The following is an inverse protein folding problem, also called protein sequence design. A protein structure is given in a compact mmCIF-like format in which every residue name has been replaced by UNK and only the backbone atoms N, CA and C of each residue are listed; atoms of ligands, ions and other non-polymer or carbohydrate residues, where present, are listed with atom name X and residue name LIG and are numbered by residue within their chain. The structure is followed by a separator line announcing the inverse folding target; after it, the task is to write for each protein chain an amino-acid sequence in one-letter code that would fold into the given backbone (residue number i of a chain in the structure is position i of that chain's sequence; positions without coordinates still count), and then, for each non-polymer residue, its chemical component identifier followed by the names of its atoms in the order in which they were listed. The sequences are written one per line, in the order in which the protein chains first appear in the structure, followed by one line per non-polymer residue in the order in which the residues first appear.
data_IF_877439717976
#
_entry.id   IF_877439717976
#
_cell.length_a   1.000
_cell.length_b   1.000
_cell.length_c   1.000
_cell.angle_alpha   90.00
_cell.angle_beta   90.00
_cell.angle_gamma   90.00
#
_symmetry.space_group_name_H-M   'P 1'
#
loop_
_entity.id
_entity.type
_entity.pdbx_description
1 polymer ?
#
# COMPACT_ATOMS: atom_id res chain seq x y z
N UNK A 1 -37.19 1.18 -0.21
CA UNK A 1 -38.36 1.04 -0.73
C UNK A 1 -38.98 0.54 -1.37
N UNK A 2 -37.85 0.42 -2.56
CA UNK A 2 -38.74 -0.06 -3.51
C UNK A 2 -39.17 -1.49 -3.64
N UNK A 3 -39.27 -2.55 -3.04
CA UNK A 3 -39.54 -3.85 -2.75
C UNK A 3 -41.21 -3.60 -2.32
N UNK A 4 -41.39 -2.37 -1.78
CA UNK A 4 -42.54 -2.25 -0.59
C UNK A 4 -43.78 -1.26 -1.87
N UNK A 5 -43.07 -0.30 -2.51
CA UNK A 5 -43.44 0.09 -4.06
C UNK A 5 -43.90 -1.15 -4.72
N UNK A 6 -43.55 -2.00 -5.36
CA UNK A 6 -43.72 -3.64 -5.60
C UNK A 6 -45.10 -4.14 -5.36
N UNK A 7 -45.62 -3.60 -3.87
CA UNK A 7 -46.93 -4.26 -3.62
C UNK A 7 -46.27 -5.36 -2.91
N UNK A 8 -45.21 -5.27 -1.74
CA UNK A 8 -44.63 -6.51 -1.00
C UNK A 8 -45.10 -5.81 0.22
N UNK A 9 -45.18 -6.71 1.22
CA UNK A 9 -45.59 -6.68 2.71
C UNK A 9 -44.56 -5.49 3.85
N UNK A 10 -44.93 -4.90 4.21
CA UNK A 10 -43.67 -3.99 5.36
C UNK A 10 -42.94 -4.98 6.19
N UNK A 11 -42.97 -5.99 6.49
CA UNK A 11 -42.56 -6.78 7.16
C UNK A 11 -41.20 -7.53 6.10
N UNK A 12 -41.82 -8.15 4.85
CA UNK A 12 -40.58 -8.58 3.73
C UNK A 12 -39.80 -7.54 3.16
N UNK A 13 -40.56 -6.23 2.86
CA UNK A 13 -39.64 -4.97 2.39
C UNK A 13 -38.57 -4.41 4.05
N UNK A 14 -38.85 -4.87 5.00
CA UNK A 14 -37.91 -4.50 5.89
C UNK A 14 -36.94 -5.12 5.99
N UNK A 15 -37.72 -6.68 6.31
CA UNK A 15 -36.33 -7.68 6.00
C UNK A 15 -34.85 -7.41 5.00
N UNK A 16 -35.56 -8.01 4.01
CA UNK A 16 -34.89 -7.50 2.77
C UNK A 16 -33.92 -6.64 2.42
N UNK A 17 -34.29 -5.19 3.61
CA UNK A 17 -33.23 -4.06 3.53
C UNK A 17 -32.44 -4.10 5.36
N UNK A 18 -32.76 -5.04 5.76
CA UNK A 18 -31.98 -5.11 7.14
C UNK A 18 -32.08 -4.74 8.13
N UNK A 19 -33.40 -3.89 8.50
CA UNK A 19 -33.96 -3.19 9.29
C UNK A 19 -35.47 -3.64 10.15
N UNK A 20 -35.46 -2.64 11.30
CA UNK A 20 -36.94 -3.11 11.93
C UNK A 20 -38.05 -2.66 11.46
N UNK A 21 -39.05 -3.53 11.21
CA UNK A 21 -40.43 -2.71 10.91
C UNK A 21 -40.72 -1.69 11.24
N UNK A 22 -40.34 -0.95 12.30
CA UNK A 22 -40.48 0.10 13.04
C UNK A 22 -40.22 1.17 12.59
N UNK A 23 -38.92 0.72 11.96
CA UNK A 23 -37.87 1.41 11.31
C UNK A 23 -38.29 2.10 9.96
N UNK A 24 -38.58 1.12 9.34
CA UNK A 24 -39.28 0.94 7.47
C UNK A 24 -40.40 1.45 7.98
N UNK A 25 -41.40 1.79 8.55
CA UNK A 25 -42.52 2.09 9.15
C UNK A 25 -42.74 3.89 9.00
N UNK A 26 -41.18 4.42 9.90
CA UNK A 26 -40.39 5.56 10.20
C UNK A 26 -40.52 6.35 8.52
N UNK A 27 -39.40 5.42 8.03
CA UNK A 27 -38.74 5.83 6.63
C UNK A 27 -40.09 5.66 5.15
N UNK A 28 -41.11 5.16 5.46
CA UNK A 28 -42.15 5.28 4.89
C UNK A 28 -43.20 6.67 5.22
N UNK A 29 -43.32 6.98 6.23
CA UNK A 29 -43.45 8.17 6.90
C UNK A 29 -43.51 9.59 6.57
N UNK A 30 -41.61 9.61 6.16
CA UNK A 30 -41.19 10.78 5.97
C UNK A 30 -40.03 11.06 7.53
N UNK A 31 -40.32 9.98 8.34
CA UNK A 31 -39.44 10.93 9.69
C UNK A 31 -37.87 10.87 9.53
N UNK A 32 -37.45 10.17 8.33
CA UNK A 32 -36.09 10.19 7.76
C UNK A 32 -35.86 10.61 6.95
N UNK A 33 -36.90 11.22 6.02
CA UNK A 33 -36.44 12.23 4.80
C UNK A 33 -35.04 13.33 5.11
N UNK A 34 -33.92 12.96 4.51
CA UNK A 34 -32.95 14.02 4.48
C UNK A 34 -33.54 15.19 3.99
N UNK A 35 -33.35 16.55 5.19
CA UNK A 35 -33.98 17.71 5.64
C UNK A 35 -33.57 18.50 4.30
N UNK A 36 -34.91 18.63 3.40
CA UNK A 36 -34.06 19.39 2.08
C UNK A 36 -33.39 20.48 2.30
N UNK A 37 -34.01 21.45 3.34
CA UNK A 37 -33.06 22.99 4.15
C UNK A 37 -32.33 22.29 4.94
N UNK A 38 -30.83 22.28 4.73
CA UNK A 38 -30.38 22.09 5.84
C UNK A 38 -31.03 22.94 6.60
N UNK A 39 -30.90 22.11 8.36
CA UNK A 39 -31.37 22.93 9.67
C UNK A 39 -29.90 23.72 9.39
N UNK A 40 -29.92 25.40 9.04
CA UNK A 40 -29.09 26.17 8.91
C UNK A 40 -27.89 26.10 9.66
N UNK A 41 -26.79 25.70 9.52
CA UNK A 41 -25.54 24.94 10.72
C UNK A 41 -25.67 25.54 11.24
N UNK A 42 -25.52 25.40 12.90
CA UNK A 42 -25.60 27.12 13.59
C UNK A 42 -24.42 27.76 12.93
N UNK A 43 -25.14 28.73 12.50
CA UNK A 43 -24.10 29.99 12.06
C UNK A 43 -22.91 30.69 12.96
N UNK A 44 -23.56 30.47 14.46
CA UNK A 44 -22.29 30.54 15.23
C UNK A 44 -22.00 29.62 16.06
N UNK A 45 -20.35 29.82 16.18
CA UNK A 45 -20.17 28.37 17.11
C UNK A 45 -20.53 28.84 18.27
N UNK A 46 -20.79 27.81 19.24
CA UNK A 46 -21.59 27.48 20.45
C UNK A 46 -20.23 28.21 21.39
N UNK A 47 -19.00 28.15 21.10
CA UNK A 47 -17.55 28.59 22.29
C UNK A 47 -16.81 29.85 21.50
N UNK A 48 -16.74 30.79 21.82
CA UNK A 48 -15.26 31.46 21.50
C UNK A 48 -14.28 31.01 20.75
N UNK A 49 -13.35 31.16 19.70
CA UNK A 49 -12.43 30.64 19.05
C UNK A 49 -11.15 30.72 19.90
N UNK A 50 -10.91 29.75 20.65
CA UNK A 50 -9.59 29.46 21.55
C UNK A 50 -8.17 30.97 20.54
N UNK A 51 -8.38 30.32 19.74
CA UNK A 51 -6.84 30.76 18.98
C UNK A 51 -7.01 32.21 17.98
N UNK A 52 -8.47 32.81 18.27
CA UNK A 52 -8.63 34.46 17.54
C UNK A 52 -7.55 34.96 18.02
N UNK A 53 -7.29 35.28 19.26
CA UNK A 53 -6.14 36.46 19.47
C UNK A 53 -5.05 36.46 19.27
N UNK A 54 -4.37 34.95 18.51
CA UNK A 54 -2.94 34.84 18.98
C UNK A 54 -2.80 34.18 17.60
N UNK A 55 -3.75 33.85 16.49
CA UNK A 55 -3.72 33.39 15.45
C UNK A 55 -2.81 34.12 14.15
N UNK A 56 -3.71 35.48 13.93
CA UNK A 56 -3.38 36.36 12.60
C UNK A 56 -2.05 37.07 13.67
N UNK A 57 -2.00 37.26 14.38
CA UNK A 57 -0.85 37.98 15.26
C UNK A 57 0.34 37.50 15.64
N UNK A 58 0.01 36.00 15.98
CA UNK A 58 1.58 35.38 15.91
C UNK A 58 2.03 34.34 15.19
N UNK A 59 0.84 33.20 15.27
CA UNK A 59 1.00 32.02 14.77
C UNK A 59 1.57 32.06 13.17
N UNK A 60 0.44 32.97 12.39
CA UNK A 60 0.67 33.11 10.82
C UNK A 60 2.15 33.27 10.32
N UNK A 61 2.33 34.48 10.80
CA UNK A 61 3.80 35.37 10.77
C UNK A 61 4.93 34.00 10.99
N UNK A 62 4.41 32.89 12.04
CA UNK A 62 5.80 32.07 12.21
C UNK A 62 5.74 31.31 11.37
N UNK A 63 4.84 30.84 10.56
CA UNK A 63 4.29 29.64 9.62
C UNK A 63 4.35 30.24 8.51
N UNK A 64 4.59 31.84 8.11
CA UNK A 64 4.67 32.11 6.95
C UNK A 64 6.38 32.50 6.75
N UNK A 65 7.04 32.57 7.94
CA UNK A 65 8.57 32.78 8.44
C UNK A 65 8.99 31.20 7.90
N UNK A 66 8.68 29.99 8.49
CA UNK A 66 9.27 28.02 9.04
C UNK A 66 7.96 27.55 8.11
N UNK A 67 7.13 27.36 7.57
CA UNK A 67 6.18 26.63 7.20
C UNK A 67 6.42 25.02 7.70
N UNK A 68 7.65 24.94 7.90
CA UNK A 68 7.83 23.74 8.55
C UNK A 68 7.84 23.45 10.10
N UNK A 69 7.40 24.42 10.74
CA UNK A 69 7.40 24.50 12.39
C UNK A 69 5.69 23.64 12.86
N UNK A 70 6.40 22.69 13.14
CA UNK A 70 5.10 22.03 14.13
C UNK A 70 4.61 22.34 15.18
N UNK A 71 3.19 22.23 15.14
CA UNK A 71 1.88 22.64 16.18
C UNK A 71 2.40 22.27 17.12
N UNK A 72 3.51 21.82 17.82
CA UNK A 72 4.19 21.34 18.82
C UNK A 72 5.05 22.12 19.58
N UNK A 73 6.18 22.84 18.31
CA UNK A 73 6.80 24.03 18.83
C UNK A 73 5.91 25.53 18.92
N UNK A 74 5.02 25.97 18.22
CA UNK A 74 3.89 26.50 18.03
C UNK A 74 3.33 26.85 19.90
N UNK A 75 2.78 25.36 20.05
CA UNK A 75 1.59 24.97 21.48
C UNK A 75 2.71 25.76 22.46
N UNK A 76 4.32 25.53 22.50
CA UNK A 76 5.43 25.75 23.25
C UNK A 76 5.64 26.92 23.23
N UNK A 77 5.79 27.84 22.33
CA UNK A 77 6.22 28.87 22.13
C UNK A 77 4.89 30.18 22.38
N UNK A 78 3.43 29.54 22.17
CA UNK A 78 2.40 29.91 22.75
C UNK A 78 2.13 30.69 24.60
N UNK A 79 2.63 28.99 24.91
CA UNK A 79 2.98 29.16 27.09
C UNK A 79 4.07 30.13 27.19
N UNK A 80 4.70 30.47 26.31
CA UNK A 80 5.76 31.24 26.83
C UNK A 80 5.36 32.45 26.67
N UNK A 81 4.57 33.33 25.24
CA UNK A 81 4.37 34.58 24.86
C UNK A 81 2.73 34.89 26.44
N UNK A 82 1.86 33.42 26.37
CA UNK A 82 0.95 33.83 26.98
C UNK A 82 0.52 33.32 27.81
N UNK A 83 1.58 33.13 29.08
CA UNK A 83 1.25 32.15 30.42
C UNK A 83 -0.17 32.39 31.15
N UNK A 84 -0.27 31.52 31.72
CA UNK A 84 -1.48 31.10 32.58
C UNK A 84 -3.48 30.65 31.75
N UNK A 85 -2.77 30.60 30.06
CA UNK A 85 -3.96 29.88 29.65
C UNK A 85 -3.69 28.39 29.28
N UNK A 86 -4.78 27.66 29.54
CA UNK A 86 -4.37 26.34 28.83
C UNK A 86 -4.21 25.69 27.74
N UNK A 87 -3.22 25.48 26.98
CA UNK A 87 -2.39 26.42 25.68
C UNK A 87 -2.66 24.23 25.08
N UNK A 88 -2.62 23.52 26.13
CA UNK A 88 -2.15 22.32 25.49
C UNK A 88 -3.93 21.70 25.66
N UNK A 89 -5.00 21.59 26.29
CA UNK A 89 -6.11 21.31 25.72
C UNK A 89 -6.59 21.91 24.66
N UNK A 90 -6.19 22.93 23.86
CA UNK A 90 -6.62 23.04 22.81
C UNK A 90 -5.35 22.60 21.49
N UNK A 91 -4.47 22.07 21.73
CA UNK A 91 -3.29 21.34 20.82
C UNK A 91 -4.39 20.59 19.55
N UNK A 92 -5.23 19.90 19.57
CA UNK A 92 -5.76 19.36 18.43
C UNK A 92 -6.46 20.70 17.90
N UNK A 93 -6.96 21.53 18.23
CA UNK A 93 -7.29 22.42 17.38
C UNK A 93 -6.11 23.21 16.61
N UNK A 94 -5.15 23.58 17.18
CA UNK A 94 -4.15 24.31 16.93
C UNK A 94 -3.51 23.61 15.58
N UNK A 95 -3.54 22.19 16.08
CA UNK A 95 -2.93 21.06 14.91
C UNK A 95 -3.28 20.89 13.78
N UNK A 96 -5.14 20.94 13.77
CA UNK A 96 -5.61 20.96 12.43
C UNK A 96 -5.90 22.52 11.54
N UNK A 97 -5.31 23.71 12.32
CA UNK A 97 -5.74 24.70 11.99
C UNK A 97 -4.24 25.22 11.25
N UNK A 98 -3.14 24.68 11.71
CA UNK A 98 -1.81 24.34 10.95
C UNK A 98 -1.70 23.76 9.98
N UNK A 99 -2.58 22.50 9.60
CA UNK A 99 -3.02 21.68 9.06
C UNK A 99 -3.64 22.23 7.44
N UNK A 100 -4.48 22.69 7.67
CA UNK A 100 -5.55 23.67 7.15
C UNK A 100 -4.58 24.78 6.31
N UNK A 101 -4.31 25.50 7.14
CA UNK A 101 -2.96 26.82 6.69
C UNK A 101 -1.98 26.69 5.66
N UNK A 102 -1.36 24.92 6.35
CA UNK A 102 -0.14 24.30 5.16
C UNK A 102 -0.73 24.25 3.80
N UNK A 103 -2.24 23.26 4.19
CA UNK A 103 -2.63 23.38 2.68
C UNK A 103 -2.65 24.06 2.03
N UNK A 104 -2.97 25.27 2.21
CA UNK A 104 -3.28 26.42 1.56
C UNK A 104 -2.18 27.64 0.98
N UNK A 105 -1.41 27.40 1.96
CA UNK A 105 -0.46 28.32 2.19
C UNK A 105 1.40 27.99 2.38
N UNK A 106 0.73 26.58 2.19
CA UNK A 106 2.49 25.83 2.87
C UNK A 106 2.88 25.69 1.24
N UNK A 107 4.43 24.81 1.68
CA UNK A 107 5.18 24.85 0.42
C UNK A 107 4.29 23.72 -0.89
N UNK A 108 4.42 23.86 -2.02
CA UNK A 108 3.72 22.66 -2.82
C UNK A 108 4.02 21.45 -2.66
N UNK A 109 2.89 20.50 -2.09
CA UNK A 109 3.38 19.03 -1.93
C UNK A 109 3.17 18.71 -3.13
N UNK A 110 4.17 17.73 -3.28
CA UNK A 110 3.96 17.01 -4.54
C UNK A 110 2.86 15.91 -4.70
N UNK A 111 2.07 16.02 -5.67
CA UNK A 111 1.53 15.42 -6.37
C UNK A 111 1.73 14.03 -6.59
N UNK A 112 0.57 13.32 -5.76
CA UNK A 112 0.82 11.73 -5.65
C UNK A 112 -0.12 11.03 -6.55
N UNK A 113 -0.18 10.51 -7.20
CA UNK A 113 -1.11 9.53 -7.87
C UNK A 113 -1.02 8.37 -8.03
N UNK A 114 -2.35 8.20 -7.64
CA UNK A 114 -2.83 6.32 -7.03
C UNK A 114 -2.07 5.71 -8.03
N UNK A 115 -2.03 4.38 -7.90
CA UNK A 115 -0.84 3.41 -8.66
C UNK A 115 -2.37 2.77 -8.60
N UNK A 116 -3.59 2.37 -10.29
CA UNK A 116 -4.41 1.53 -10.17
C UNK A 116 -3.82 0.31 -10.52
N UNK A 117 -3.26 -0.74 -9.87
CA UNK A 117 -3.40 -2.15 -9.95
C UNK A 117 -4.41 -2.96 -11.02
N UNK A 118 -4.53 -3.07 -12.19
CA UNK A 118 -5.85 -4.20 -12.95
C UNK A 118 -5.47 -5.63 -12.74
N UNK A 119 -6.44 -6.23 -13.12
CA UNK A 119 -6.83 -7.78 -12.77
C UNK A 119 -5.58 -8.42 -14.28
N UNK A 120 -5.06 -8.88 -13.75
CA UNK A 120 -4.18 -9.97 -15.02
C UNK A 120 -3.31 -8.93 -15.63
N UNK A 121 -2.75 -7.68 -15.73
CA UNK A 121 -1.96 -6.80 -16.73
C UNK A 121 -1.01 -7.04 -15.60
N UNK A 122 -0.45 -6.84 -14.63
CA UNK A 122 0.95 -6.31 -14.28
C UNK A 122 1.20 -8.11 -13.32
N UNK A 123 2.32 -8.71 -13.83
CA UNK A 123 3.11 -9.82 -13.12
C UNK A 123 4.54 -8.98 -12.73
N UNK A 124 4.99 -9.37 -11.44
CA UNK A 124 6.48 -8.93 -11.21
C UNK A 124 7.24 -9.86 -10.74
N UNK A 125 8.20 -10.38 -10.79
CA UNK A 125 9.29 -10.87 -10.17
C UNK A 125 10.63 -10.73 -10.17
N UNK A 126 11.38 -11.19 -8.56
CA UNK A 126 12.68 -10.76 -8.09
C UNK A 126 13.35 -12.16 -7.79
N UNK A 127 14.79 -12.10 -7.78
CA UNK A 127 15.18 -12.96 -6.93
C UNK A 127 15.69 -12.58 -5.46
N UNK A 128 15.78 -12.96 -4.66
CA UNK A 128 16.05 -12.49 -2.87
C UNK A 128 16.57 -13.75 -2.21
N UNK A 129 17.02 -13.12 -1.67
CA UNK A 129 18.20 -14.15 -0.28
C UNK A 129 17.47 -13.89 1.07
N UNK A 130 17.38 -15.14 1.74
CA UNK A 130 16.82 -14.79 3.06
C UNK A 130 18.27 -14.05 4.03
N UNK A 131 17.55 -13.16 4.81
CA UNK A 131 18.39 -12.49 5.44
C UNK A 131 18.26 -13.60 7.15
N UNK A 132 19.62 -14.00 7.91
CA UNK A 132 18.98 -14.37 8.77
C UNK A 132 20.52 -15.90 9.21
N UNK A 133 19.98 -16.63 10.12
CA UNK A 133 20.55 -18.15 9.60
C UNK A 133 20.58 -18.77 9.02
N UNK A 134 21.62 -19.65 8.25
CA UNK A 134 21.17 -20.06 6.84
C UNK A 134 20.05 -21.74 7.50
N UNK A 135 19.98 -21.93 6.61
CA UNK A 135 18.96 -22.92 5.96
C UNK A 135 19.72 -24.43 6.18
N UNK A 136 19.62 -25.13 6.90
CA UNK A 136 20.62 -26.91 6.79
C UNK A 136 19.48 -27.54 6.46
N UNK A 137 20.02 -28.72 5.58
CA UNK A 137 19.70 -29.83 5.48
C UNK A 137 20.42 -30.91 5.55
N UNK A 138 20.36 -32.06 6.41
CA UNK A 138 20.39 -33.09 6.97
C UNK A 138 22.16 -32.62 7.86
N UNK A 139 21.95 -31.55 8.39
CA UNK A 139 22.96 -30.60 8.82
C UNK A 139 24.24 -30.15 7.62
N UNK A 140 23.30 -29.96 6.46
CA UNK A 140 24.68 -29.14 5.75
C UNK A 140 23.33 -27.53 4.97
N UNK A 141 24.82 -26.57 5.02
CA UNK A 141 24.03 -25.77 5.22
C UNK A 141 23.24 -25.57 3.23
N UNK A 142 22.18 -25.65 2.93
CA UNK A 142 21.80 -25.01 1.57
C UNK A 142 21.76 -23.60 1.46
N UNK A 143 22.76 -23.46 0.57
CA UNK A 143 23.00 -22.30 -0.20
C UNK A 143 21.88 -22.24 -1.45
N UNK A 144 21.05 -21.02 -1.35
CA UNK A 144 19.87 -21.07 -2.32
C UNK A 144 19.31 -19.63 -2.04
N UNK A 145 19.02 -18.94 -3.22
CA UNK A 145 17.81 -18.12 -3.52
C UNK A 145 16.76 -18.69 -3.82
N UNK A 146 15.64 -17.62 -3.49
CA UNK A 146 14.59 -17.21 -3.15
C UNK A 146 13.87 -16.56 -4.85
N UNK A 147 13.73 -17.38 -5.77
CA UNK A 147 12.43 -16.28 -6.99
C UNK A 147 11.29 -16.10 -6.08
N UNK A 148 10.51 -15.04 -6.31
CA UNK A 148 9.37 -14.79 -6.19
C UNK A 148 8.42 -13.96 -6.95
N UNK A 149 7.60 -14.38 -7.60
CA UNK A 149 6.55 -14.05 -8.33
C UNK A 149 5.30 -13.39 -8.18
N UNK A 150 4.18 -12.22 -8.53
CA UNK A 150 3.24 -12.12 -8.03
C UNK A 150 2.51 -11.60 -8.65
N UNK A 151 1.19 -11.48 -8.88
CA UNK A 151 -0.14 -10.41 -9.35
C UNK A 151 -0.47 -9.51 -8.05
N UNK A 152 0.28 -7.93 -8.44
CA UNK A 152 0.13 -7.10 -7.23
C UNK A 152 -1.59 -6.46 -7.28
N UNK A 153 -2.67 -6.89 -8.25
CA UNK A 153 -3.89 -6.63 -7.74
C UNK A 153 -4.62 -7.64 -6.75
N UNK A 154 -4.41 -9.09 -7.16
CA UNK A 154 -4.68 -10.39 -6.56
C UNK A 154 -3.91 -9.84 -5.12
N UNK A 155 -2.95 -9.69 -4.98
CA UNK A 155 -1.29 -10.44 -3.76
C UNK A 155 -1.83 -11.59 -4.35
N UNK A 156 -1.63 -12.76 -4.95
CA UNK A 156 -1.28 -13.55 -5.11
C UNK A 156 0.18 -13.81 -5.33
N UNK A 157 1.03 -14.72 -4.99
CA UNK A 157 2.25 -15.07 -5.45
C UNK A 157 3.04 -16.24 -4.88
N UNK A 158 3.80 -16.57 -5.72
CA UNK A 158 4.39 -18.17 -6.15
C UNK A 158 6.06 -18.08 -5.86
N UNK A 159 6.19 -18.89 -4.85
CA UNK A 159 8.24 -18.83 -4.65
C UNK A 159 9.01 -19.79 -4.62
N UNK A 160 9.90 -20.20 -5.28
CA UNK A 160 10.81 -21.02 -5.84
C UNK A 160 12.02 -21.24 -5.19
N UNK A 161 12.22 -22.13 -4.70
CA UNK A 161 14.17 -22.29 -4.01
C UNK A 161 14.77 -22.36 -5.49
N UNK A 162 15.41 -21.37 -5.78
CA UNK A 162 16.69 -21.49 -6.92
C UNK A 162 17.87 -22.11 -6.08
N UNK A 163 18.63 -22.67 -7.03
CA UNK A 163 20.10 -23.45 -6.73
C UNK A 163 21.02 -22.62 -7.48
N UNK A 164 21.84 -21.91 -6.82
CA UNK A 164 22.93 -21.64 -7.87
C UNK A 164 22.57 -19.70 -7.96
N UNK A 165 23.38 -19.40 -8.79
CA UNK A 165 23.00 -17.65 -9.16
C UNK A 165 21.78 -17.27 -9.83
N UNK A 166 21.74 -16.18 -9.72
CA UNK A 166 20.37 -15.78 -11.15
C UNK A 166 20.78 -15.86 -12.32
N UNK A 167 20.07 -16.71 -13.02
CA UNK A 167 20.26 -16.93 -14.38
C UNK A 167 19.18 -17.03 -15.26
N UNK A 168 19.08 -16.59 -16.22
CA UNK A 168 18.02 -16.86 -17.19
C UNK A 168 17.57 -18.47 -16.95
N UNK A 169 17.96 -19.12 -16.79
CA UNK A 169 17.37 -20.65 -16.68
C UNK A 169 16.49 -20.43 -15.32
N UNK A 170 17.06 -20.36 -14.43
CA UNK A 170 16.50 -20.35 -12.97
C UNK A 170 14.90 -19.17 -13.19
N UNK A 171 15.18 -18.29 -14.22
CA UNK A 171 14.08 -17.15 -13.71
C UNK A 171 13.17 -18.25 -14.93
N UNK A 172 13.25 -18.40 -15.69
CA UNK A 172 12.64 -18.76 -16.84
C UNK A 172 11.59 -20.52 -16.87
N UNK A 173 12.39 -21.06 -15.57
CA UNK A 173 11.48 -22.19 -15.31
C UNK A 173 10.92 -21.83 -14.07
N UNK A 174 11.04 -20.95 -13.27
CA UNK A 174 10.39 -21.06 -11.66
C UNK A 174 9.23 -19.42 -12.55
N UNK A 175 9.53 -19.04 -13.24
CA UNK A 175 8.51 -17.98 -13.97
C UNK A 175 7.22 -18.87 -13.93
N UNK A 176 7.79 -19.78 -15.55
CA UNK A 176 6.72 -20.71 -15.64
C UNK A 176 6.16 -21.63 -14.73
N UNK A 177 6.79 -22.25 -14.26
CA UNK A 177 6.07 -22.95 -12.90
C UNK A 177 4.69 -21.75 -11.99
N UNK A 178 5.70 -20.43 -11.51
CA UNK A 178 4.29 -19.17 -11.35
C UNK A 178 2.89 -19.91 -12.01
N UNK A 179 3.39 -19.56 -13.82
CA UNK A 179 2.24 -18.95 -14.32
C UNK A 179 1.31 -20.31 -14.52
N UNK A 180 1.72 -21.32 -14.22
CA UNK A 180 0.90 -22.92 -14.59
C UNK A 180 0.19 -22.72 -13.45
N UNK A 181 1.05 -22.57 -11.98
CA UNK A 181 0.14 -22.42 -11.01
C UNK A 181 -0.59 -21.30 -10.43
N UNK A 182 -0.85 -19.96 -11.02
CA UNK A 182 -1.75 -19.10 -11.20
C UNK A 182 -2.86 -19.74 -12.31
N UNK A 183 -2.39 -20.51 -13.26
CA UNK A 183 -3.74 -21.06 -14.19
C UNK A 183 -4.00 -19.57 -15.70
N UNK A 184 -2.92 -18.80 -15.60
CA UNK A 184 -2.91 -17.92 -16.62
C UNK A 184 -1.85 -16.66 -16.86
N UNK A 185 -1.87 -16.38 -17.43
CA UNK A 185 -0.36 -15.48 -18.04
C UNK A 185 -0.28 -13.72 -17.93
N UNK A 186 -0.35 -12.88 -16.93
CA UNK A 186 -0.61 -11.64 -17.03
C UNK A 186 0.05 -10.77 -18.55
N UNK A 187 -0.77 -9.81 -18.94
CA UNK A 187 -0.33 -9.08 -19.95
C UNK A 187 1.57 -8.23 -20.13
N UNK A 188 1.85 -8.05 -18.95
CA UNK A 188 2.61 -7.35 -18.49
C UNK A 188 3.63 -7.92 -17.64
N UNK A 189 5.03 -7.81 -17.46
CA UNK A 189 5.68 -8.56 -16.84
C UNK A 189 6.98 -8.16 -16.19
N UNK A 190 7.21 -7.85 -15.19
CA UNK A 190 7.90 -6.68 -14.76
C UNK A 190 9.36 -7.32 -13.71
N UNK A 191 10.77 -7.21 -13.95
CA UNK A 191 11.80 -7.00 -13.25
C UNK A 191 12.93 -6.92 -13.21
N UNK A 192 13.32 -6.87 -12.21
CA UNK A 192 15.24 -6.06 -11.68
C UNK A 192 15.85 -6.60 -11.58
N UNK A 193 15.75 -8.14 -11.99
CA UNK A 193 16.77 -9.01 -12.61
C UNK A 193 18.07 -8.66 -13.14
N UNK A 194 18.58 -8.22 -12.78
CA UNK A 194 19.79 -7.91 -13.76
C UNK A 194 20.92 -8.84 -14.50
N UNK A 195 20.97 -9.59 -13.76
CA UNK A 195 21.99 -10.50 -14.57
C UNK A 195 21.33 -11.64 -15.11
N UNK A 196 19.83 -11.47 -15.00
CA UNK A 196 18.93 -12.61 -15.85
C UNK A 196 18.45 -12.21 -16.99
N UNK A 197 17.98 -11.05 -17.23
CA UNK A 197 17.75 -10.03 -17.79
C UNK A 197 17.81 -9.13 -18.56
N UNK A 198 19.21 -8.75 -18.55
CA UNK A 198 20.02 -7.76 -18.93
C UNK A 198 21.75 -8.01 -19.20
N UNK A 199 21.63 -7.08 -20.13
CA UNK A 199 23.45 -7.73 -20.38
C UNK A 199 23.98 -6.36 -19.81
N UNK A 200 25.48 -6.70 -19.18
CA UNK A 200 26.48 -6.15 -18.67
C UNK A 200 27.53 -5.96 -19.16
N UNK A 201 27.07 -5.79 -19.97
CA UNK A 201 28.57 -5.02 -21.68
C UNK A 201 28.35 -3.86 -21.99
N UNK A 202 29.30 -2.73 -21.84
CA UNK A 202 29.83 -1.69 -22.43
C UNK A 202 28.64 -0.46 -22.58
N UNK A 203 28.44 0.45 -21.40
CA UNK A 203 27.94 1.77 -20.90
C UNK A 203 26.87 2.24 -21.90
N UNK A 204 26.01 1.75 -22.66
CA UNK A 204 24.93 1.72 -23.49
C UNK A 204 23.98 0.93 -22.94
N UNK A 205 23.14 1.80 -22.03
CA UNK A 205 22.43 0.99 -21.16
C UNK A 205 20.74 1.37 -21.75
N UNK A 206 20.69 1.44 -22.96
CA UNK A 206 19.42 2.03 -23.58
C UNK A 206 18.61 1.11 -24.27
N UNK A 207 18.78 -0.63 -24.14
CA UNK A 207 18.15 -1.33 -25.29
C UNK A 207 17.94 -2.62 -25.00
N UNK A 208 18.87 -2.91 -24.36
CA UNK A 208 18.91 -4.50 -24.35
C UNK A 208 18.44 -5.18 -22.61
N UNK A 209 17.47 -5.61 -23.10
CA UNK A 209 16.78 -6.93 -22.64
C UNK A 209 17.60 -8.08 -23.27
N UNK A 210 18.27 -8.98 -22.89
CA UNK A 210 18.95 -10.66 -23.02
C UNK A 210 17.93 -10.99 -24.86
N UNK A 211 18.72 -11.74 -25.48
CA UNK A 211 17.65 -12.02 -26.84
C UNK A 211 16.55 -13.42 -25.85
N UNK A 212 17.14 -14.06 -25.31
CA UNK A 212 16.50 -15.17 -24.48
C UNK A 212 15.46 -14.95 -23.86
N UNK A 213 15.41 -13.39 -23.10
CA UNK A 213 14.20 -12.94 -22.08
C UNK A 213 13.03 -12.31 -23.23
N UNK A 214 13.39 -11.62 -24.46
CA UNK A 214 12.37 -11.31 -25.12
C UNK A 214 11.93 -12.59 -25.88
N UNK A 215 12.68 -13.13 -26.20
CA UNK A 215 11.85 -14.68 -27.02
C UNK A 215 10.90 -14.90 -25.93
N UNK A 216 11.12 -15.39 -24.35
CA UNK A 216 10.49 -16.07 -23.48
C UNK A 216 9.24 -14.91 -23.76
N UNK A 217 9.20 -13.69 -23.36
CA UNK A 217 8.17 -12.85 -23.12
C UNK A 217 7.21 -12.92 -24.79
N UNK A 218 7.85 -13.40 -25.59
CA UNK A 218 7.13 -13.17 -26.77
C UNK A 218 6.15 -14.88 -26.92
N UNK A 219 6.74 -15.78 -26.54
CA UNK A 219 6.56 -16.76 -26.43
C UNK A 219 5.13 -16.86 -25.49
N UNK A 220 5.67 -16.41 -23.99
CA UNK A 220 4.83 -16.11 -23.62
C UNK A 220 3.21 -15.64 -23.72
N UNK A 221 3.83 -14.29 -25.44
CA UNK A 221 2.53 -13.53 -25.29
C UNK A 221 2.68 -12.15 -24.03
N UNK A 222 3.82 -12.04 -23.68
CA UNK A 222 3.55 -11.05 -22.39
C UNK A 222 4.71 -9.62 -22.92
N UNK A 223 4.62 -8.73 -22.44
CA UNK A 223 5.10 -7.25 -23.05
C UNK A 223 5.82 -6.95 -21.47
N UNK A 224 7.48 -7.24 -21.95
CA UNK A 224 8.18 -7.12 -20.62
C UNK A 224 8.21 -5.51 -20.49
N UNK A 225 7.81 -4.91 -19.32
CA UNK A 225 8.44 -3.61 -18.10
C UNK A 225 9.54 -3.39 -17.66
N UNK A 226 10.00 -2.57 -17.87
CA UNK A 226 11.44 -1.76 -16.88
C UNK A 226 10.04 -0.40 -15.85
N UNK A 227 11.04 -0.91 -14.41
CA UNK A 227 10.82 0.22 -13.38
C UNK A 227 11.68 2.07 -14.10
N UNK A 228 10.91 2.55 -14.33
CA UNK A 228 11.65 4.13 -14.54
C UNK A 228 12.80 4.64 -13.21
N UNK A 229 13.69 4.14 -13.11
CA UNK A 229 15.38 4.65 -12.75
C UNK A 229 14.93 5.72 -12.11
N UNK A 230 14.89 5.99 -10.23
CA UNK A 230 14.67 7.00 -9.90
C UNK A 230 13.20 7.07 -9.62
N UNK A 231 12.05 6.69 -9.49
CA UNK A 231 11.27 6.68 -8.83
C UNK A 231 10.70 5.23 -8.18
N UNK A 232 11.19 5.52 -6.64
CA UNK A 232 11.02 4.61 -5.83
C UNK A 232 9.81 4.24 -5.40
N UNK A 233 8.15 4.78 -5.77
CA UNK A 233 6.98 4.82 -5.52
C UNK A 233 7.50 3.80 -6.95
N UNK A 234 7.49 3.25 -7.68
CA UNK A 234 7.19 2.17 -8.78
C UNK A 234 7.12 0.61 -8.14
N UNK A 235 8.06 0.90 -7.18
CA UNK A 235 8.78 -0.54 -6.83
C UNK A 235 7.65 -0.66 -5.14
N UNK A 236 7.31 0.28 -4.65
CA UNK A 236 6.48 -0.08 -3.38
C UNK A 236 5.17 -1.03 -3.72
N UNK A 237 4.67 -1.55 -4.61
CA UNK A 237 4.15 -2.75 -4.57
C UNK A 237 4.75 -4.28 -4.31
N UNK A 238 6.33 -4.26 -4.73
CA UNK A 238 7.12 -5.67 -4.80
C UNK A 238 7.66 -5.06 -3.07
N UNK A 239 7.92 -3.76 -2.68
CA UNK A 239 9.08 -4.29 -1.80
C UNK A 239 8.63 -4.20 -0.41
N UNK A 240 7.52 -3.61 -0.16
CA UNK A 240 6.60 -3.98 0.91
C UNK A 240 6.04 -5.38 0.72
N UNK A 241 5.75 -6.02 0.12
CA UNK A 241 5.18 -7.31 -0.57
C UNK A 241 6.65 -8.49 -0.02
N UNK A 242 7.43 -8.58 -0.56
CA UNK A 242 8.61 -9.21 -0.40
C UNK A 242 8.62 -9.15 1.49
N UNK A 243 9.33 -7.30 2.11
CA UNK A 243 9.46 -7.77 3.23
C UNK A 243 8.16 -8.24 4.01
N UNK A 244 7.03 -8.52 3.96
CA UNK A 244 6.11 -9.18 4.13
C UNK A 244 5.96 -10.58 4.54
N UNK A 245 6.16 -11.13 3.04
CA UNK A 245 6.49 -12.43 3.04
C UNK A 245 7.75 -12.73 3.50
N UNK A 246 8.74 -12.00 3.28
CA UNK A 246 9.89 -12.73 4.05
C UNK A 246 10.25 -12.93 5.64
N UNK A 247 9.20 -11.80 6.45
CA UNK A 247 9.04 -11.76 7.78
C UNK A 247 7.83 -12.97 8.20
N UNK A 248 7.20 -13.19 7.34
CA UNK A 248 6.29 -14.52 7.74
C UNK A 248 6.95 -15.96 7.45
N UNK A 249 7.86 -16.14 6.77
CA UNK A 249 8.76 -17.05 6.62
C UNK A 249 9.48 -17.56 7.90
N UNK A 250 10.20 -16.10 8.27
CA UNK A 250 10.78 -15.87 9.12
C UNK A 250 10.54 -15.97 10.97
N UNK A 251 8.85 -15.66 11.12
CA UNK A 251 7.99 -16.16 11.97
C UNK A 251 7.79 -17.86 11.95
N UNK A 252 7.46 -18.69 10.87
CA UNK A 252 7.19 -20.10 10.73
C UNK A 252 8.80 -20.46 11.15
N UNK A 253 10.09 -20.41 10.60
CA UNK A 253 10.97 -21.04 11.38
C UNK A 253 11.17 -20.45 13.14
N UNK A 254 11.01 -19.27 13.01
CA UNK A 254 11.37 -18.85 14.85
C UNK A 254 10.06 -19.61 15.52
N UNK A 255 8.48 -20.53 15.04
CA UNK A 255 7.45 -21.34 15.17
C UNK A 255 7.89 -22.12 15.36
N UNK A 256 8.53 -23.16 14.32
CA UNK A 256 9.30 -23.93 14.43
C UNK A 256 10.69 -24.52 14.91
N UNK A 257 10.81 -23.39 15.93
CA UNK A 257 12.07 -23.76 16.52
C UNK A 257 13.39 -23.97 15.97
N UNK A 258 13.15 -23.98 15.06
CA UNK A 258 14.98 -24.96 14.13
C UNK A 258 14.64 -24.18 12.67
N UNK A 259 15.62 -24.25 12.13
CA UNK A 259 16.12 -24.10 10.44
C UNK A 259 16.68 -25.42 9.27
N UNK A 260 16.82 -26.37 10.66
CA UNK A 260 17.25 -27.67 10.06
C UNK A 260 15.97 -28.52 9.53
N UNK A 261 16.01 -28.81 8.43
CA UNK A 261 15.07 -29.65 7.82
C UNK A 261 15.70 -31.00 7.18
N UNK A 262 14.60 -32.27 7.18
CA UNK A 262 14.97 -33.60 6.96
C UNK A 262 15.18 -33.83 5.49
N UNK A 263 14.77 -32.77 4.20
CA UNK A 263 14.78 -33.08 2.88
C UNK A 263 14.29 -31.39 2.51
N UNK A 264 15.16 -31.34 1.19
CA UNK A 264 14.72 -29.94 0.31
C UNK A 264 13.15 -29.56 0.69
N UNK A 265 12.78 -31.07 0.24
CA UNK A 265 11.14 -31.22 -0.15
C UNK A 265 10.33 -30.50 0.83
N UNK A 266 10.97 -31.07 1.95
CA UNK A 266 10.08 -30.30 2.99
C UNK A 266 10.33 -28.97 3.37
N UNK A 267 11.76 -28.51 3.07
CA UNK A 267 11.88 -26.93 3.36
C UNK A 267 10.90 -26.70 2.08
N UNK A 268 10.66 -26.72 1.13
CA UNK A 268 10.02 -26.07 -0.13
C UNK A 268 8.46 -25.96 -0.12
N UNK A 269 7.72 -26.68 0.55
CA UNK A 269 6.72 -26.86 1.25
C UNK A 269 5.59 -25.39 2.80
#
# INVERSE_FOLDING_TARGET
MAKRAQGLSQQIAADAAGISVRSAQRIDRGDHQPQTQPQRGRSWRTRADPLADVWQSVLVPMLEQAPQLEPQTLLLHLEQIHPGHEWFRRQRTLQRRVEQWRALHGPSQEVMFLQEHRAGVLGISDFTVLKGGPITVVGVVLEHRLFHFRLPFSGWGHVEVIHGGESFVALSEAWQNALAACGGVPAEHRTDSLSACYRNRDGSYASDFTSRYRELCAHLGVIATRNNRGVAHENGAIEGSHRHWKRRLEQQLIKRGSREFATEAEYRQ
#
